data_IF_907264496173
#
_entry.id   IF_907264496173
#
_cell.length_a   1.000
_cell.length_b   1.000
_cell.length_c   1.000
_cell.angle_alpha   90.00
_cell.angle_beta   90.00
_cell.angle_gamma   90.00
#
_symmetry.space_group_name_H-M   'P 1'
#
loop_
_entity.id
_entity.type
_entity.pdbx_description
1 polymer ?
#
# COMPACT_ATOMS: atom_id res chain seq x y z
N UNK A 1 10.80 -5.33 -1.16
CA UNK A 1 9.67 -4.73 -1.45
C UNK A 1 9.66 -4.37 0.05
N UNK A 2 10.19 -3.44 0.90
CA UNK A 2 10.36 -3.18 2.22
C UNK A 2 9.93 -1.94 2.31
N UNK A 3 10.92 -0.88 1.11
CA UNK A 3 10.56 0.12 1.00
C UNK A 3 9.34 1.19 0.92
N UNK A 4 8.49 0.45 -0.21
CA UNK A 4 6.97 0.16 -0.08
C UNK A 4 5.94 0.54 0.53
N UNK A 5 6.14 -0.57 2.23
CA UNK A 5 5.53 -0.14 2.70
C UNK A 5 6.03 0.69 4.14
N UNK A 6 6.86 0.88 3.91
CA UNK A 6 7.41 1.99 4.97
C UNK A 6 6.92 3.56 4.27
N UNK A 7 7.14 3.75 3.24
CA UNK A 7 6.46 4.74 2.18
C UNK A 7 5.24 5.05 2.44
N UNK A 8 4.34 4.18 2.43
CA UNK A 8 3.35 4.05 2.75
C UNK A 8 2.38 4.03 4.07
N UNK A 9 3.30 3.73 5.05
CA UNK A 9 3.31 3.79 6.43
C UNK A 9 2.28 2.24 6.93
N UNK A 10 2.63 1.20 6.02
CA UNK A 10 1.33 -0.14 6.28
C UNK A 10 2.19 -0.68 6.63
N UNK A 11 2.13 -1.53 8.02
CA UNK A 11 2.49 -2.04 9.06
C UNK A 11 2.39 -3.36 7.90
N UNK A 12 0.86 -3.81 7.42
CA UNK A 12 0.69 -5.15 6.65
C UNK A 12 0.31 -4.35 5.67
N UNK A 13 0.36 -5.36 4.34
CA UNK A 13 -0.42 -4.98 2.83
C UNK A 13 -2.12 -5.61 2.94
N UNK A 14 -2.53 -5.55 2.21
CA UNK A 14 -3.56 -5.79 2.02
C UNK A 14 -3.94 -7.68 1.82
N UNK A 15 -5.20 -7.65 2.76
CA UNK A 15 -5.15 -8.94 2.70
C UNK A 15 -6.23 -9.55 1.43
N UNK A 16 -6.80 -8.79 0.90
CA UNK A 16 -7.31 -8.41 -0.59
C UNK A 16 -6.98 -7.64 -1.42
N UNK A 17 -5.84 -7.65 -2.07
CA UNK A 17 -5.29 -6.62 -3.11
C UNK A 17 -6.44 -6.42 -4.21
N UNK A 18 -6.65 -5.54 -4.23
CA UNK A 18 -7.77 -4.48 -5.72
C UNK A 18 -9.31 -4.20 -4.45
N UNK A 19 -9.45 -4.67 -3.69
CA UNK A 19 -10.13 -4.37 -3.00
C UNK A 19 -10.54 -3.47 -1.66
N UNK A 20 -9.00 -4.10 -1.20
CA UNK A 20 -8.67 -3.05 0.27
C UNK A 20 -7.20 -2.60 0.01
N UNK A 21 -7.31 -0.99 0.58
CA UNK A 21 -6.39 -0.17 0.16
C UNK A 21 -5.58 -0.23 1.60
N UNK A 22 -4.23 -0.35 1.77
CA UNK A 22 -3.36 -0.39 3.09
C UNK A 22 -2.67 0.79 2.96
N UNK A 23 -2.32 1.62 1.51
CA UNK A 23 -1.66 2.71 1.39
C UNK A 23 -1.74 3.70 0.75
N UNK A 24 -1.36 4.16 0.14
CA UNK A 24 -1.48 5.69 -0.24
C UNK A 24 0.05 6.53 -0.80
N UNK A 25 0.09 6.23 -2.08
CA UNK A 25 1.73 6.65 -2.47
C UNK A 25 1.63 7.56 -3.77
N UNK A 26 2.31 8.32 -4.28
CA UNK A 26 2.66 9.51 -5.30
C UNK A 26 3.30 9.20 -5.99
N UNK A 27 3.60 9.40 -7.36
CA UNK A 27 4.67 8.82 -8.51
C UNK A 27 5.71 9.51 -7.98
N UNK A 28 6.13 10.60 -6.98
CA UNK A 28 7.23 10.73 -6.84
C UNK A 28 8.06 10.28 -5.98
N UNK A 29 7.28 9.43 -4.53
CA UNK A 29 7.57 9.01 -3.97
C UNK A 29 8.22 7.17 -4.70
N UNK A 30 7.54 6.96 -5.97
CA UNK A 30 7.94 5.47 -6.69
C UNK A 30 9.33 5.92 -7.19
N UNK A 31 9.53 7.29 -7.66
CA UNK A 31 10.86 7.62 -8.33
C UNK A 31 11.72 7.19 -7.52
N UNK A 32 11.51 8.57 -6.08
CA UNK A 32 12.65 8.31 -4.97
C UNK A 32 13.28 7.16 -4.84
N UNK A 33 12.39 5.81 -4.33
CA UNK A 33 12.51 4.57 -4.51
C UNK A 33 12.72 3.77 -5.69
N UNK A 34 12.74 3.99 -6.67
CA UNK A 34 13.06 3.72 -7.48
C UNK A 34 14.85 3.86 -7.79
N UNK A 35 15.02 5.36 -7.93
CA UNK A 35 16.61 6.06 -7.48
C UNK A 35 17.47 4.92 -6.22
N UNK A 36 16.72 4.99 -5.11
CA UNK A 36 17.71 4.22 -4.50
C UNK A 36 17.82 2.71 -4.97
N UNK A 37 16.41 2.34 -5.26
CA UNK A 37 16.85 0.88 -5.48
C UNK A 37 17.72 0.47 -6.68
N UNK A 38 17.81 1.54 -7.57
CA UNK A 38 18.75 1.74 -8.17
C UNK A 38 20.28 1.34 -8.30
N UNK A 39 20.30 1.16 -7.22
CA UNK A 39 21.78 1.60 -6.60
C UNK A 39 22.24 -0.40 -6.02
N UNK A 40 21.19 -0.73 -6.16
CA UNK A 40 21.20 -2.59 -5.69
C UNK A 40 22.11 -3.04 -7.11
N UNK A 41 23.02 -3.79 -6.85
CA UNK A 41 24.19 -4.47 -7.93
C UNK A 41 23.04 -5.08 -9.52
N UNK A 42 22.03 -5.74 -8.78
CA UNK A 42 21.51 -6.59 -10.08
C UNK A 42 20.30 -5.47 -10.46
N UNK A 43 20.03 -4.22 -10.06
CA UNK A 43 19.67 -3.67 -11.22
C UNK A 43 20.19 -2.53 -12.00
N UNK A 44 21.66 -2.62 -12.60
CA UNK A 44 22.62 -1.56 -12.60
C UNK A 44 22.86 -1.22 -14.16
N UNK A 45 21.90 -2.39 -14.98
CA UNK A 45 21.56 -2.23 -16.26
C UNK A 45 20.17 -1.92 -16.70
N UNK A 46 19.72 -1.94 -15.62
CA UNK A 46 18.03 -1.63 -15.59
C UNK A 46 18.08 -0.49 -16.13
N UNK A 47 17.04 0.23 -16.45
CA UNK A 47 16.31 1.44 -17.20
C UNK A 47 15.56 2.17 -15.40
N UNK A 48 15.84 3.46 -15.28
CA UNK A 48 15.10 4.06 -14.53
C UNK A 48 13.23 3.69 -14.24
N UNK A 49 12.89 3.69 -15.69
CA UNK A 49 11.38 3.80 -16.04
C UNK A 49 11.12 2.43 -16.06
N UNK A 50 11.64 1.40 -15.97
CA UNK A 50 11.45 -0.14 -16.05
C UNK A 50 11.82 -0.70 -14.55
N UNK A 51 12.35 -0.08 -13.89
CA UNK A 51 11.74 -0.34 -11.92
C UNK A 51 10.60 0.96 -11.58
N UNK A 52 10.43 2.05 -12.04
CA UNK A 52 9.32 2.26 -11.93
C UNK A 52 7.99 1.59 -12.15
N UNK A 53 8.10 0.98 -13.59
CA UNK A 53 7.22 -0.26 -13.61
C UNK A 53 6.68 -1.21 -12.55
N UNK A 54 8.09 -1.71 -12.53
CA UNK A 54 7.82 -3.11 -11.26
C UNK A 54 7.56 -2.23 -10.38
N UNK A 55 7.81 -1.24 -9.71
CA UNK A 55 7.77 -0.74 -8.16
C UNK A 55 6.06 -0.77 -8.29
N UNK A 56 5.41 -0.18 -9.27
CA UNK A 56 3.93 0.15 -9.86
C UNK A 56 3.48 -1.16 -9.17
N UNK A 57 3.59 -1.99 -10.55
CA UNK A 57 3.04 -3.55 -10.03
C UNK A 57 2.74 -4.14 -8.37
N UNK A 58 3.45 -4.06 -8.01
CA UNK A 58 4.38 -4.33 -6.65
C UNK A 58 3.48 -3.51 -6.32
N UNK A 59 3.25 -2.28 -5.84
CA UNK A 59 2.61 -1.42 -4.99
C UNK A 59 1.16 -1.78 -5.11
N UNK A 60 0.68 -2.01 -6.18
CA UNK A 60 -1.01 -2.96 -6.39
C UNK A 60 -1.04 -4.46 -5.84
N UNK A 61 -0.10 -5.23 -6.17
CA UNK A 61 -0.06 -6.34 -5.41
C UNK A 61 -0.20 -6.38 -3.59
N UNK A 62 0.25 -5.24 -3.23
CA UNK A 62 0.76 -4.92 -1.79
C UNK A 62 -0.90 -4.11 -1.21
N UNK A 63 -1.53 -3.25 -2.33
CA UNK A 63 -2.42 -2.95 -2.23
C UNK A 63 -2.55 -1.64 -1.67
N UNK A 64 -1.42 -1.10 -2.24
CA UNK A 64 -0.76 0.68 -2.37
C UNK A 64 -1.49 1.11 -3.09
N UNK A 65 -2.34 2.33 -3.63
CA UNK A 65 -2.65 2.58 -4.22
C UNK A 65 -1.53 3.80 -5.11
N UNK A 66 -1.06 4.03 -5.83
CA UNK A 66 -0.73 5.47 -6.77
C UNK A 66 -1.21 6.27 -7.15
N UNK A 67 -1.54 7.61 -6.50
CA UNK A 67 -1.58 9.08 -7.00
C UNK A 67 -1.17 9.49 -7.75
N UNK A 68 -2.40 10.19 -9.02
CA UNK A 68 -1.48 11.02 -9.62
C UNK A 68 -1.45 12.08 -9.45
N UNK A 69 -0.98 13.24 -10.01
CA UNK A 69 -1.22 14.68 -9.89
C UNK A 69 -2.72 14.75 -10.36
N UNK A 70 -3.34 14.47 -11.06
CA UNK A 70 -4.43 14.70 -11.40
C UNK A 70 -5.25 14.15 -10.48
N UNK A 71 -5.32 13.12 -9.71
CA UNK A 71 -6.04 12.40 -8.90
C UNK A 71 -6.06 13.41 -7.38
N UNK A 72 -4.95 14.29 -6.85
CA UNK A 72 -5.31 15.02 -6.47
C UNK A 72 -5.51 16.69 -6.59
N UNK A 73 -5.81 16.89 -7.74
CA UNK A 73 -6.63 18.40 -8.31
C UNK A 73 -7.50 17.59 -8.57
N UNK A 74 -8.54 16.45 -8.88
CA UNK A 74 -9.82 16.30 -9.33
C UNK A 74 -10.39 16.24 -7.63
N UNK A 75 -9.73 16.46 -6.83
CA UNK A 75 -10.15 15.95 -5.43
C UNK A 75 -10.88 14.56 -4.87
N UNK A 76 -10.20 13.43 -5.52
CA UNK A 76 -10.76 12.06 -5.55
C UNK A 76 -9.82 11.73 -4.68
N UNK A 77 -8.72 12.05 -3.77
CA UNK A 77 -8.23 11.57 -2.75
C UNK A 77 -7.54 13.13 -1.65
N UNK A 78 -7.78 12.96 -0.96
CA UNK A 78 -7.59 13.74 0.57
C UNK A 78 -5.63 13.27 0.54
N UNK A 79 -4.84 14.22 -0.08
CA UNK A 79 -3.46 13.62 0.34
C UNK A 79 -2.82 14.56 0.60
N UNK A 80 -3.83 15.82 1.51
CA UNK A 80 -3.23 16.32 2.79
C UNK A 80 -2.64 15.15 3.56
N UNK A 81 -1.69 15.91 5.12
CA UNK A 81 -1.22 15.27 5.80
C UNK A 81 -2.40 14.75 6.96
N UNK A 82 -3.79 16.05 7.28
CA UNK A 82 -5.02 15.21 7.86
C UNK A 82 -5.91 14.31 6.79
N UNK A 83 -6.09 14.52 5.91
CA UNK A 83 -6.80 13.37 5.47
C UNK A 83 -6.24 12.20 4.93
N UNK A 84 -4.57 11.76 4.75
CA UNK A 84 -4.04 10.89 5.24
C UNK A 84 -4.03 10.07 6.91
N UNK A 85 -4.22 11.16 7.63
CA UNK A 85 -4.07 10.45 8.99
C UNK A 85 -6.00 9.71 9.41
N UNK A 86 -6.22 10.62 9.07
CA UNK A 86 -8.17 10.05 8.25
C UNK A 86 -8.16 8.55 8.38
N UNK A 87 -7.29 8.38 6.78
CA UNK A 87 -7.11 7.13 5.98
C UNK A 87 -6.64 5.94 7.05
N UNK A 88 -5.62 6.35 7.74
CA UNK A 88 -5.11 5.75 8.58
C UNK A 88 -6.23 4.97 9.73
N UNK A 89 -6.44 6.13 10.55
CA UNK A 89 -7.69 5.63 11.24
C UNK A 89 -8.46 4.82 10.82
N UNK A 90 -8.92 4.76 9.76
CA UNK A 90 -10.28 4.18 9.15
C UNK A 90 -9.75 2.85 9.25
N UNK A 91 -8.48 2.75 8.45
CA UNK A 91 -7.89 1.64 8.03
C UNK A 91 -7.50 0.62 9.98
N UNK A 92 -7.23 0.96 10.73
CA UNK A 92 -7.02 0.97 11.97
C UNK A 92 -8.06 0.03 12.51
N UNK A 93 -9.33 1.15 12.57
CA UNK A 93 -10.99 0.65 12.75
C UNK A 93 -11.28 -0.73 11.95
N UNK A 94 -11.03 -0.90 10.75
CA UNK A 94 -11.27 -1.65 9.73
C UNK A 94 -10.44 -3.07 10.05
N UNK A 95 -9.12 -3.19 10.37
CA UNK A 95 -8.44 -3.85 10.79
C UNK A 95 -8.87 -4.77 11.97
N UNK A 96 -9.37 -4.01 12.97
CA UNK A 96 -9.53 -4.73 14.28
C UNK A 96 -11.04 -5.28 14.17
N UNK A 97 -12.16 -4.80 13.05
CA UNK A 97 -13.26 -5.69 12.73
C UNK A 97 -12.98 -6.78 12.28
N UNK A 98 -12.02 -6.52 11.00
CA UNK A 98 -11.56 -7.80 10.10
C UNK A 98 -10.65 -8.56 10.86
N UNK A 99 -10.19 -8.62 12.15
CA UNK A 99 -9.38 -9.45 13.30
C UNK A 99 -10.26 -10.30 13.94
N UNK A 100 -11.48 -9.52 14.71
CA UNK A 100 -12.48 -9.70 15.40
C UNK A 100 -13.54 -10.64 14.92
N UNK A 101 -13.55 -10.29 13.11
CA UNK A 101 -14.64 -11.47 12.12
C UNK A 101 -13.81 -12.88 12.19
N UNK A 102 -12.29 -12.75 11.78
CA UNK A 102 -11.83 -14.20 11.65
C UNK A 102 -11.53 -14.62 12.90
N UNK A 103 -11.55 -14.20 14.58
CA UNK A 103 -11.26 -15.22 15.09
C UNK A 103 -12.51 -15.67 15.80
N UNK A 104 -13.73 -15.29 15.55
CA UNK A 104 -15.03 -15.77 16.03
C UNK A 104 -15.35 -16.69 14.85
N UNK A 105 -15.33 -16.34 13.68
CA UNK A 105 -15.05 -17.39 12.48
C UNK A 105 -14.36 -19.04 12.93
N UNK A 106 -13.01 -18.42 13.35
CA UNK A 106 -12.30 -19.70 13.73
C UNK A 106 -13.17 -20.67 15.02
N UNK A 107 -13.03 -19.93 15.77
CA UNK A 107 -13.85 -20.31 17.11
C UNK A 107 -14.98 -21.17 16.29
N UNK A 108 -16.34 -20.47 16.32
CA UNK A 108 -17.37 -21.37 15.56
C UNK A 108 -17.02 -22.82 14.51
N UNK A 109 -15.78 -22.46 13.87
CA UNK A 109 -15.38 -23.86 13.34
C UNK A 109 -14.98 -24.85 14.42
N UNK A 110 -13.79 -24.10 15.07
CA UNK A 110 -13.56 -25.57 16.24
C UNK A 110 -14.33 -25.98 17.20
N UNK A 111 -15.52 -25.24 17.36
CA UNK A 111 -17.05 -25.69 18.29
C UNK A 111 -17.81 -27.02 17.85
N UNK A 112 -17.54 -27.08 16.12
CA UNK A 112 -18.29 -27.36 15.48
C UNK A 112 -17.24 -29.11 15.07
N UNK A 113 -16.26 -29.21 15.26
CA UNK A 113 -15.14 -30.54 15.83
C UNK A 113 -15.44 -31.20 17.13
#
# INVERSE_FOLDING_TARGET
MHLLRMAAAAKKGASSPGTEVCGRLSLKHIYHIAELKKQDPHLFTADLQDICKMLIGTAHRLGIEIVTQDDIESGKVDYTPSGYANFLQDREAYLKQKKLETETAKQSKMMRL
#
